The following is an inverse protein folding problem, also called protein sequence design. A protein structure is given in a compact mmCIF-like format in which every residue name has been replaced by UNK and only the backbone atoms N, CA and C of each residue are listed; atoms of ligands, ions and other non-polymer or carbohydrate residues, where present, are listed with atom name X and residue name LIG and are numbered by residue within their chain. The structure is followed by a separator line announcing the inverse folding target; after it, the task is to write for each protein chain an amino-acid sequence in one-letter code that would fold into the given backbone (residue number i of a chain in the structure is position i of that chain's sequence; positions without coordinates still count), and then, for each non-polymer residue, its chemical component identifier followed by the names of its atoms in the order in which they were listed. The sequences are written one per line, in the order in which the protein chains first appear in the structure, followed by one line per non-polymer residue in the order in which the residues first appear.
data_IF_515898216319
#
_entry.id   IF_515898216319
#
_cell.length_a   1.000
_cell.length_b   1.000
_cell.length_c   1.000
_cell.angle_alpha   90.00
_cell.angle_beta   90.00
_cell.angle_gamma   90.00
#
_symmetry.space_group_name_H-M   'P 1'
#
loop_
_entity.id
_entity.type
_entity.pdbx_description
1 polymer ?
#
# COMPACT_ATOMS: atom_id res chain seq x y z
N UNK A 1 18.93 -19.61 11.95
CA UNK A 1 18.21 -19.46 12.29
C UNK A 1 17.46 -17.72 12.38
N UNK A 2 17.44 -17.45 13.17
CA UNK A 2 16.16 -16.64 12.48
C UNK A 2 16.22 -15.87 11.64
N UNK A 3 16.52 -15.70 10.93
CA UNK A 3 16.46 -15.12 10.16
C UNK A 3 15.79 -15.36 9.82
N UNK A 4 15.51 -16.23 9.66
CA UNK A 4 14.71 -17.02 9.06
C UNK A 4 13.60 -16.16 9.14
N UNK A 5 13.01 -15.80 9.95
CA UNK A 5 11.95 -15.08 10.17
C UNK A 5 11.97 -14.35 9.89
N UNK A 6 12.59 -13.61 9.46
CA UNK A 6 12.40 -12.43 9.34
C UNK A 6 11.68 -12.32 7.58
N UNK A 7 11.98 -13.41 6.99
CA UNK A 7 11.43 -13.45 6.19
C UNK A 7 10.25 -14.17 6.81
N UNK A 8 10.29 -14.22 7.92
CA UNK A 8 8.47 -14.63 8.01
C UNK A 8 7.50 -13.61 7.38
N UNK A 9 7.72 -12.78 6.89
CA UNK A 9 6.16 -11.56 6.58
C UNK A 9 6.38 -12.54 5.51
N UNK A 10 4.88 -13.32 5.28
CA UNK A 10 4.27 -13.83 3.93
C UNK A 10 4.40 -12.73 2.78
N UNK A 11 4.28 -13.93 1.65
CA UNK A 11 4.35 -13.12 0.86
C UNK A 11 2.63 -12.42 0.76
N UNK A 12 1.27 -12.96 1.03
CA UNK A 12 0.23 -11.84 1.18
C UNK A 12 0.77 -10.82 2.45
N UNK A 13 1.31 -11.01 3.37
CA UNK A 13 1.05 -9.91 4.04
C UNK A 13 1.91 -9.33 3.39
N UNK A 14 2.81 -9.13 2.65
CA UNK A 14 3.60 -7.79 2.04
C UNK A 14 3.41 -7.29 1.28
N UNK A 15 2.20 -8.26 0.05
CA UNK A 15 1.16 -7.81 -1.21
C UNK A 15 0.30 -6.75 -0.29
N UNK A 16 -0.17 -7.22 0.61
CA UNK A 16 -1.41 -6.62 1.83
C UNK A 16 -0.97 -5.77 1.67
N UNK A 17 0.19 -5.03 2.45
CA UNK A 17 1.05 -3.77 3.01
C UNK A 17 1.10 -3.12 1.61
N UNK A 18 1.65 -3.60 0.75
CA UNK A 18 1.92 -2.68 -0.48
C UNK A 18 1.26 -2.14 -0.96
N UNK A 19 -0.28 -2.66 -1.28
CA UNK A 19 -1.12 -2.62 -1.38
C UNK A 19 -2.03 -1.64 -0.83
N UNK A 20 -1.98 -1.60 0.34
CA UNK A 20 -2.75 -0.46 1.15
C UNK A 20 -2.03 0.78 1.50
N UNK A 21 -0.34 0.91 1.31
CA UNK A 21 0.22 2.17 0.84
C UNK A 21 -0.22 2.50 -0.92
N UNK A 22 -0.32 1.44 -1.49
CA UNK A 22 -1.23 2.21 -2.63
C UNK A 22 -2.46 2.96 -2.34
N UNK A 23 -2.93 2.43 -1.75
CA UNK A 23 -4.62 2.86 -1.12
C UNK A 23 -4.27 4.45 -0.67
N UNK A 24 -3.50 4.50 0.57
CA UNK A 24 -3.12 5.44 0.89
C UNK A 24 -2.32 6.60 0.39
N UNK A 25 -1.45 6.28 -0.64
CA UNK A 25 -1.25 6.70 -1.44
C UNK A 25 -2.18 7.76 -2.46
N UNK A 26 -3.11 6.75 -3.05
CA UNK A 26 -4.30 7.63 -3.69
C UNK A 26 -5.25 8.06 -3.34
N UNK A 27 -5.43 8.12 -1.86
CA UNK A 27 -5.95 9.14 -1.28
C UNK A 27 -5.49 10.09 -0.57
N UNK A 28 -4.32 10.25 -0.62
CA UNK A 28 -3.79 11.33 -0.16
C UNK A 28 -3.46 12.95 -0.93
N UNK A 29 -3.86 11.46 -2.88
CA UNK A 29 -3.70 12.63 -3.74
C UNK A 29 -4.97 13.02 -4.13
N UNK A 30 -5.96 12.39 -3.50
CA UNK A 30 -7.29 12.72 -3.94
C UNK A 30 -8.09 12.06 -4.60
N UNK A 31 -7.41 10.96 -5.14
CA UNK A 31 -7.87 9.64 -5.77
C UNK A 31 -9.10 9.38 -5.50
N UNK A 32 -9.44 8.84 -4.47
CA UNK A 32 -10.31 8.02 -3.94
C UNK A 32 -11.11 8.90 -2.46
N UNK A 33 -12.32 8.75 -2.86
CA UNK A 33 -13.27 9.70 -1.76
C UNK A 33 -13.07 8.49 -0.83
N UNK A 34 -13.66 9.09 0.43
CA UNK A 34 -14.32 8.18 1.80
C UNK A 34 -14.62 6.72 1.36
N UNK A 35 -15.60 7.00 0.95
CA UNK A 35 -16.38 5.62 0.49
C UNK A 35 -15.45 4.78 -0.22
N UNK A 36 -14.99 4.99 -1.55
CA UNK A 36 -13.64 4.15 -1.97
C UNK A 36 -12.86 3.61 -1.36
N UNK A 37 -12.54 4.92 -0.79
CA UNK A 37 -10.89 4.71 0.22
C UNK A 37 -11.32 3.44 1.38
N UNK A 38 -13.12 3.51 1.97
CA UNK A 38 -12.73 2.42 2.81
C UNK A 38 -13.21 0.83 1.89
N UNK A 39 -13.69 0.97 1.57
CA UNK A 39 -14.18 0.13 -0.01
C UNK A 39 -12.79 -0.49 -0.55
N UNK A 40 -11.96 0.01 -0.87
CA UNK A 40 -10.72 -0.26 -0.94
C UNK A 40 -9.43 -0.92 -0.24
N UNK A 41 -9.25 -0.36 1.09
CA UNK A 41 -8.93 -0.80 2.37
C UNK A 41 -9.37 -2.27 2.72
N UNK A 42 -11.15 -2.49 3.10
CA UNK A 42 -11.35 -3.67 3.57
C UNK A 42 -11.27 -4.44 2.26
N UNK A 43 -11.32 -4.21 0.64
CA UNK A 43 -10.68 -5.13 -0.21
C UNK A 43 -9.16 -5.77 0.33
N UNK A 44 -8.59 -4.90 0.27
CA UNK A 44 -7.32 -5.48 0.69
C UNK A 44 -7.10 -6.55 1.52
N UNK A 45 -7.34 -5.69 2.64
CA UNK A 45 -7.61 -6.63 4.37
C UNK A 45 -8.94 -7.99 4.68
N UNK A 46 -9.45 -8.04 3.33
CA UNK A 46 -10.85 -9.16 3.28
C UNK A 46 -10.07 -10.26 3.51
N UNK A 47 -10.10 -11.34 4.12
CA UNK A 47 -9.62 -12.37 4.74
C UNK A 47 -8.84 -12.75 5.57
N UNK A 48 -8.26 -11.24 6.39
CA UNK A 48 -7.19 -11.53 6.66
C UNK A 48 -7.07 -11.65 8.29
N UNK A 49 -6.58 -12.37 9.04
CA UNK A 49 -6.99 -12.30 10.58
C UNK A 49 -6.63 -10.91 11.15
N UNK A 50 -7.71 -10.78 12.20
CA UNK A 50 -7.66 -9.15 12.87
C UNK A 50 -6.50 -9.28 13.65
N UNK A 51 -5.77 -9.74 13.90
CA UNK A 51 -3.91 -9.82 14.30
C UNK A 51 -3.38 -9.59 13.08
N UNK A 52 -3.02 -9.70 12.08
CA UNK A 52 -2.40 -9.54 11.28
C UNK A 52 -2.58 -8.42 10.56
N UNK A 53 -4.04 -8.24 10.86
CA UNK A 53 -4.63 -6.41 9.93
C UNK A 53 -3.74 -5.07 10.51
N UNK A 54 -3.92 -5.49 11.97
CA UNK A 54 -3.07 -3.92 12.58
C UNK A 54 -1.44 -4.09 11.77
N UNK A 55 -1.02 -5.37 12.13
CA UNK A 55 0.74 -5.94 11.33
C UNK A 55 0.64 -5.14 10.10
N UNK A 56 -0.47 -5.66 9.50
CA UNK A 56 -0.27 -5.34 7.76
C UNK A 56 -0.24 -3.31 7.60
N UNK A 57 -1.45 -2.85 8.60
CA UNK A 57 -1.62 -1.56 8.69
C UNK A 57 -0.28 -0.67 9.19
N UNK A 58 0.02 -1.17 9.64
CA UNK A 58 1.77 -0.84 10.51
C UNK A 58 2.79 -0.62 9.70
N UNK A 59 2.88 -1.73 8.95
CA UNK A 59 3.95 -2.10 7.59
C UNK A 59 3.60 -0.84 6.42
N UNK A 60 2.11 -0.87 6.31
CA UNK A 60 1.76 0.11 5.08
C UNK A 60 2.05 1.51 5.11
N UNK A 61 1.68 1.84 6.47
CA UNK A 61 2.45 2.91 7.05
C UNK A 61 3.33 3.56 7.18
N UNK A 62 4.11 2.58 7.53
CA UNK A 62 5.77 2.78 7.60
C UNK A 62 6.41 2.62 5.96
N UNK A 63 5.46 1.81 5.19
CA UNK A 63 6.01 2.20 3.37
C UNK A 63 5.75 3.51 3.50
N UNK A 64 4.57 4.06 3.59
CA UNK A 64 3.98 5.32 2.99
C UNK A 64 4.42 6.37 3.43
N UNK A 65 4.82 6.27 4.91
CA UNK A 65 6.03 7.08 4.92
C UNK A 65 7.42 7.42 4.94
N UNK A 66 7.75 5.94 4.39
CA UNK A 66 9.42 5.84 3.96
C UNK A 66 9.45 6.61 2.18
N UNK A 67 8.39 6.54 1.28
CA UNK A 67 8.07 6.66 0.21
C UNK A 67 8.19 8.63 0.13
N UNK A 68 8.00 9.20 1.16
CA UNK A 68 7.96 10.60 1.49
C UNK A 68 9.30 11.02 2.43
N UNK A 69 9.76 10.04 2.77
CA UNK A 69 10.92 10.38 3.67
C UNK A 69 12.34 11.54 2.76
N UNK A 70 12.68 12.45 3.54
CA UNK A 70 14.14 13.32 3.33
C UNK A 70 12.93 14.68 2.21
N UNK A 71 11.43 14.61 2.73
CA UNK A 71 11.35 15.57 1.60
C UNK A 71 10.28 15.82 2.61
N UNK A 72 10.86 17.63 2.65
CA UNK A 72 9.94 18.69 3.05
C UNK A 72 8.68 18.61 3.24
N UNK A 73 7.92 18.62 4.36
CA UNK A 73 6.46 18.13 4.78
C UNK A 73 5.58 19.66 3.83
N UNK A 74 6.41 20.73 3.97
CA UNK A 74 6.04 21.93 3.40
C UNK A 74 5.88 22.03 1.64
N UNK A 75 6.66 21.02 0.89
CA UNK A 75 6.87 21.13 -0.04
C UNK A 75 5.75 19.98 -0.81
N UNK A 76 5.12 20.65 -1.14
CA UNK A 76 3.33 19.52 -1.40
C UNK A 76 3.39 19.32 -3.02
N UNK A 77 4.37 19.43 -3.79
CA UNK A 77 4.82 19.39 -5.40
C UNK A 77 5.44 18.42 -5.23
N UNK A 78 6.24 18.06 -4.35
CA UNK A 78 7.50 17.39 -4.11
C UNK A 78 6.67 15.91 -3.45
N UNK A 79 5.97 15.82 -2.46
CA UNK A 79 5.44 15.44 -2.04
C UNK A 79 4.64 14.50 -3.03
N UNK A 80 3.51 15.16 -3.60
CA UNK A 80 2.36 14.89 -4.33
C UNK A 80 3.35 14.00 -5.74
N UNK A 81 4.33 14.71 -6.61
CA UNK A 81 4.78 14.19 -7.50
C UNK A 81 5.47 12.33 -6.95
N UNK A 82 6.06 12.53 -5.97
CA UNK A 82 6.64 11.20 -4.84
C UNK A 82 5.52 10.23 -5.10
N UNK A 83 4.32 10.76 -4.42
CA UNK A 83 3.15 9.51 -4.67
C UNK A 83 2.68 9.67 -5.77
N UNK A 84 2.85 10.19 -6.81
CA UNK A 84 1.72 9.73 -8.12
C UNK A 84 2.93 9.30 -8.72
N UNK A 85 4.35 9.02 -8.69
CA UNK A 85 5.45 8.27 -9.42
C UNK A 85 5.05 6.82 -8.65
N UNK A 86 4.73 6.64 -7.31
CA UNK A 86 4.25 5.31 -6.56
C UNK A 86 3.23 4.92 -7.20
N UNK A 87 2.13 5.24 -7.30
CA UNK A 87 0.77 5.01 -7.49
C UNK A 87 1.16 4.58 -8.86
N UNK A 88 1.70 4.91 -9.80
CA UNK A 88 1.70 4.94 -11.17
C UNK A 88 3.16 3.65 -11.51
N UNK A 89 3.88 3.17 -10.50
CA UNK A 89 4.87 1.99 -10.44
C UNK A 89 4.12 0.92 -10.48
N UNK A 90 5.51 -0.45 -10.74
CA UNK A 90 4.61 -1.42 -10.71
C UNK A 90 4.28 -2.22 -9.32
N UNK A 91 4.65 -1.48 -8.26
CA UNK A 91 4.17 -1.94 -6.91
C UNK A 91 2.78 -1.36 -6.80
N UNK A 92 2.08 -0.81 -8.04
CA UNK A 92 1.03 -0.76 -7.40
C UNK A 92 -0.54 -1.29 -8.63
N UNK A 93 0.46 -1.31 -9.70
CA UNK A 93 0.13 -1.98 -10.54
C UNK A 93 -0.48 -3.53 -10.73
N UNK A 94 0.14 -4.01 -10.16
CA UNK A 94 0.22 -5.23 -9.36
C UNK A 94 -1.00 -5.80 -9.43
N UNK A 95 -1.84 -5.26 -8.66
CA UNK A 95 -2.79 -5.58 -8.21
C UNK A 95 -4.28 -5.51 -9.65
N UNK A 96 -3.66 -4.74 -10.43
CA UNK A 96 -4.31 -4.36 -11.69
C UNK A 96 -3.82 -5.27 -12.81
N UNK A 97 -2.52 -5.97 -12.35
CA UNK A 97 -2.07 -6.57 -13.53
C UNK A 97 -2.67 -8.29 -13.35
N UNK A 98 -2.56 -8.31 -11.84
CA UNK A 98 -2.96 -10.05 -11.55
C UNK A 98 -4.73 -9.89 -11.68
N UNK A 99 -5.56 -8.66 -11.58
CA UNK A 99 -7.01 -9.05 -12.02
C UNK A 99 -6.89 -8.99 -13.58
N UNK A 100 -6.35 -8.80 -14.30
CA UNK A 100 -6.40 -8.54 -15.78
C UNK A 100 -6.14 -10.19 -16.34
N UNK A 101 -4.96 -10.90 -15.47
CA UNK A 101 -4.08 -12.08 -16.07
C UNK A 101 -5.29 -12.84 -15.55
N UNK A 102 -5.97 -12.71 -14.49
CA UNK A 102 -7.56 -13.69 -13.79
C UNK A 102 -8.47 -13.30 -15.23
N UNK A 103 -8.52 -12.49 -15.97
CA UNK A 103 -9.76 -11.97 -16.46
C UNK A 103 -9.29 -12.75 -18.11
N UNK A 104 -8.26 -13.15 -18.30
CA UNK A 104 -8.01 -13.88 -19.55
C UNK A 104 -8.35 -15.47 -19.06
#
# INVERSE_FOLDING_TARGET
AQQAFSLSLAPEEFNASRQLACVLAEQSLGYLDEDEYGARTHTVLDGIDDGERDNILSKALGYYDGLMFAIDEKDAAQLSDRLETFVQSKACEQGTYYRVTVSL
#
